data_IF_993090853416
#
_entry.id   IF_993090853416
#
_cell.length_a   1.000
_cell.length_b   1.000
_cell.length_c   1.000
_cell.angle_alpha   90.00
_cell.angle_beta   90.00
_cell.angle_gamma   90.00
#
_symmetry.space_group_name_H-M   'P 1'
#
loop_
_entity.id
_entity.type
_entity.pdbx_description
1 polymer ?
#
# COMPACT_ATOMS: atom_id res chain seq x y z
N UNK A 1 -12.58 -16.80 -2.43
CA UNK A 1 -11.50 -16.80 -2.93
C UNK A 1 -10.55 -17.31 -2.15
N UNK A 2 -9.28 -18.25 -2.47
CA UNK A 2 -8.41 -18.88 -1.46
C UNK A 2 -8.05 -17.84 -0.51
N UNK A 3 -7.80 -18.13 0.47
CA UNK A 3 -6.41 -17.06 1.38
C UNK A 3 -5.40 -17.16 0.82
N UNK A 4 -4.89 -15.68 0.96
CA UNK A 4 -3.56 -15.54 1.11
C UNK A 4 -2.28 -16.51 1.33
N UNK A 5 -2.88 -17.33 2.47
CA UNK A 5 -1.96 -17.85 3.28
C UNK A 5 -2.09 -19.57 2.39
N UNK A 6 -3.55 -19.72 1.84
CA UNK A 6 -3.85 -21.32 0.86
C UNK A 6 -3.05 -20.90 -0.50
N UNK A 7 -2.99 -19.74 -0.68
CA UNK A 7 -2.43 -19.44 -1.94
C UNK A 7 -1.10 -19.40 -1.92
N UNK A 8 -0.42 -19.12 -1.27
CA UNK A 8 1.41 -19.21 -0.67
C UNK A 8 1.58 -20.93 -0.50
N UNK A 9 0.78 -21.34 0.20
CA UNK A 9 1.08 -22.79 0.37
C UNK A 9 0.81 -23.72 -0.61
N UNK A 10 0.03 -23.62 -1.48
CA UNK A 10 0.08 -23.89 -3.04
C UNK A 10 1.53 -23.46 -3.98
N UNK A 11 1.68 -22.57 -3.97
CA UNK A 11 2.70 -21.81 -4.57
C UNK A 11 4.05 -22.20 -3.81
N UNK A 12 3.96 -22.60 -3.03
CA UNK A 12 5.34 -22.91 -2.13
C UNK A 12 5.68 -24.49 -2.49
N UNK A 13 4.83 -25.41 -2.48
CA UNK A 13 4.85 -26.64 -2.17
C UNK A 13 5.19 -27.59 -3.51
N UNK A 14 4.56 -26.15 -4.78
CA UNK A 14 4.80 -26.41 -5.86
C UNK A 14 6.11 -27.06 -6.59
N UNK A 15 6.11 -28.20 -7.17
CA UNK A 15 7.13 -28.76 -7.90
C UNK A 15 7.30 -28.56 -9.57
N UNK A 16 7.94 -26.81 -10.04
CA UNK A 16 7.72 -27.43 -11.01
C UNK A 16 8.96 -28.92 -11.81
N UNK A 17 8.33 -29.99 -12.23
CA UNK A 17 9.22 -30.88 -12.84
C UNK A 17 10.34 -30.30 -14.03
N UNK A 18 9.72 -30.54 -15.63
CA UNK A 18 10.38 -30.37 -16.55
C UNK A 18 9.82 -28.26 -16.86
N UNK A 19 8.67 -28.53 -16.64
CA UNK A 19 7.33 -27.56 -17.23
C UNK A 19 7.88 -26.35 -16.40
N UNK A 20 7.97 -25.28 -16.44
CA UNK A 20 8.12 -23.74 -15.88
C UNK A 20 6.61 -23.26 -15.53
N UNK A 21 7.02 -22.14 -15.13
CA UNK A 21 5.74 -21.26 -14.36
C UNK A 21 5.80 -19.84 -14.97
N UNK A 22 4.85 -19.22 -15.58
CA UNK A 22 4.60 -18.13 -15.87
C UNK A 22 4.29 -17.24 -14.47
N UNK A 23 4.59 -16.27 -14.28
CA UNK A 23 4.46 -15.02 -13.00
C UNK A 23 4.70 -13.93 -13.52
N UNK A 24 3.11 -13.57 -13.64
CA UNK A 24 2.81 -12.34 -14.40
C UNK A 24 2.72 -11.37 -12.62
N UNK A 25 3.30 -9.69 -12.53
CA UNK A 25 2.55 -9.21 -11.41
C UNK A 25 2.57 -8.28 -12.74
N UNK A 26 0.95 -7.49 -12.56
CA UNK A 26 0.46 -6.20 -13.11
C UNK A 26 0.04 -5.07 -12.69
N UNK A 27 -0.08 -4.22 -12.96
CA UNK A 27 -0.47 -2.66 -12.07
C UNK A 27 -1.51 -2.48 -12.95
N UNK A 28 -2.86 -2.05 -11.81
CA UNK A 28 -4.33 -2.04 -12.70
C UNK A 28 -4.30 -0.63 -11.53
N UNK A 29 -3.78 0.44 -12.21
CA UNK A 29 -3.91 1.69 -11.61
C UNK A 29 -5.43 2.09 -12.30
N UNK A 30 -6.22 3.15 -11.92
CA UNK A 30 -7.28 4.20 -12.84
C UNK A 30 -6.67 4.27 -13.98
N UNK A 31 -5.30 4.55 -14.15
CA UNK A 31 -4.61 5.09 -15.52
C UNK A 31 -4.35 3.76 -16.14
N UNK A 32 -4.06 2.66 -15.99
CA UNK A 32 -3.65 1.37 -16.87
C UNK A 32 -5.19 1.18 -17.05
N UNK A 33 -6.24 1.29 -16.36
CA UNK A 33 -7.71 0.41 -16.99
C UNK A 33 -8.09 1.49 -17.93
N UNK A 34 -8.03 2.54 -18.37
CA UNK A 34 -8.21 3.39 -19.24
C UNK A 34 -7.67 2.72 -20.75
N UNK A 35 -8.83 2.61 -21.30
CA UNK A 35 -8.99 2.10 -23.18
C UNK A 35 -8.31 0.30 -22.88
N UNK A 36 -8.09 0.01 -21.76
CA UNK A 36 -7.33 -1.46 -21.24
C UNK A 36 -5.68 -1.25 -21.99
N UNK A 37 -5.06 -0.34 -21.04
CA UNK A 37 -3.58 -0.41 -21.55
C UNK A 37 -3.05 -1.43 -21.10
N UNK A 38 -3.75 -1.90 -19.55
CA UNK A 38 -3.00 -3.15 -19.15
C UNK A 38 -2.60 -4.18 -19.66
N UNK A 39 -4.26 -4.63 -20.53
CA UNK A 39 -4.21 -5.53 -21.68
C UNK A 39 -2.84 -5.67 -22.53
N UNK A 40 -2.75 -4.08 -23.06
CA UNK A 40 -2.14 -4.11 -24.02
C UNK A 40 -0.41 -4.10 -23.61
N UNK A 41 -0.26 -4.13 -22.28
CA UNK A 41 1.26 -3.51 -21.78
C UNK A 41 1.22 -5.48 -21.67
N UNK A 42 0.66 -6.19 -21.29
CA UNK A 42 0.40 -7.48 -20.93
C UNK A 42 1.37 -8.49 -22.36
N UNK A 43 -0.03 -7.67 -23.37
CA UNK A 43 0.67 -8.18 -24.67
C UNK A 43 1.69 -8.26 -25.25
N UNK A 44 2.32 -7.31 -24.77
CA UNK A 44 3.74 -6.90 -25.12
C UNK A 44 4.66 -7.37 -24.54
N UNK A 45 4.19 -7.19 -23.19
CA UNK A 45 5.19 -8.81 -22.47
C UNK A 45 5.22 -9.92 -23.15
N UNK A 46 4.18 -10.55 -23.29
CA UNK A 46 4.05 -12.07 -23.66
C UNK A 46 4.78 -11.99 -25.37
N UNK A 47 4.82 -11.11 -25.85
CA UNK A 47 5.44 -10.98 -27.49
C UNK A 47 7.19 -10.99 -26.97
N UNK A 48 7.26 -10.27 -26.00
CA UNK A 48 8.90 -10.16 -26.08
C UNK A 48 9.45 -11.73 -24.71
N UNK A 49 9.10 -12.11 -24.56
CA UNK A 49 8.79 -13.15 -23.66
C UNK A 49 9.01 -14.58 -24.20
N UNK A 50 7.89 -14.59 -25.68
CA UNK A 50 8.13 -15.61 -26.74
C UNK A 50 9.27 -15.46 -27.58
N UNK A 51 9.88 -14.12 -27.99
CA UNK A 51 11.22 -13.99 -28.46
C UNK A 51 12.11 -14.10 -27.89
N UNK A 52 12.51 -14.26 -26.75
CA UNK A 52 13.01 -14.33 -25.73
C UNK A 52 13.40 -15.67 -25.36
N UNK A 53 12.23 -15.97 -25.37
CA UNK A 53 11.97 -18.18 -24.95
C UNK A 53 12.01 -18.93 -26.20
N UNK A 54 12.21 -17.84 -27.37
CA UNK A 54 12.58 -19.12 -28.61
C UNK A 54 13.63 -19.08 -28.79
N UNK A 55 14.48 -18.35 -28.16
CA UNK A 55 16.32 -18.04 -28.08
C UNK A 55 16.50 -19.36 -27.28
N UNK A 56 16.28 -19.55 -26.43
CA UNK A 56 16.62 -20.85 -25.04
C UNK A 56 16.15 -22.00 -25.69
N UNK A 57 16.82 -22.91 -26.21
CA UNK A 57 16.62 -24.07 -26.57
C UNK A 57 15.73 -25.13 -25.91
N UNK A 58 14.49 -24.48 -25.53
CA UNK A 58 13.67 -25.42 -24.86
C UNK A 58 12.84 -26.47 -25.58
N UNK A 59 12.17 -27.41 -24.79
CA UNK A 59 11.59 -28.68 -25.73
C UNK A 59 10.20 -28.16 -26.02
N UNK A 60 9.76 -28.50 -27.56
CA UNK A 60 8.53 -28.47 -27.59
C UNK A 60 7.53 -28.06 -26.92
N UNK A 61 7.25 -29.36 -26.37
CA UNK A 61 6.20 -29.29 -25.02
C UNK A 61 6.20 -28.44 -24.05
N UNK A 62 6.93 -27.65 -23.78
CA UNK A 62 7.50 -26.88 -22.64
C UNK A 62 6.55 -25.67 -23.14
N UNK A 63 7.44 -25.04 -24.68
CA UNK A 63 6.56 -23.50 -25.21
C UNK A 63 5.18 -24.05 -25.58
N UNK A 64 4.51 -25.05 -25.62
CA UNK A 64 3.45 -25.33 -25.56
C UNK A 64 2.27 -25.21 -24.45
N UNK A 65 3.02 -25.95 -23.32
CA UNK A 65 2.33 -25.31 -21.76
C UNK A 65 2.67 -23.66 -21.50
N UNK A 66 3.97 -22.61 -22.10
CA UNK A 66 3.89 -21.69 -21.64
C UNK A 66 2.77 -21.02 -22.77
N UNK A 67 2.52 -21.11 -24.14
CA UNK A 67 1.63 -20.59 -25.00
C UNK A 67 0.17 -20.86 -24.20
N UNK A 68 -0.35 -22.02 -23.41
CA UNK A 68 -1.59 -22.17 -22.79
C UNK A 68 -1.49 -21.50 -21.48
N UNK A 69 -0.06 -21.06 -20.99
CA UNK A 69 -0.60 -20.16 -19.79
C UNK A 69 -0.52 -18.92 -20.09
N UNK A 70 -0.28 -18.18 -20.63
CA UNK A 70 -0.05 -17.19 -21.46
C UNK A 70 -1.85 -16.51 -22.26
N UNK A 71 -2.23 -17.79 -23.09
CA UNK A 71 -3.83 -17.53 -23.56
C UNK A 71 -4.46 -17.69 -22.26
N UNK A 72 -4.27 -18.25 -21.10
CA UNK A 72 -5.36 -18.48 -19.83
C UNK A 72 -4.87 -17.43 -19.02
N UNK A 73 -4.34 -17.00 -18.47
CA UNK A 73 -3.82 -15.07 -18.25
C UNK A 73 -4.57 -13.88 -19.11
N UNK A 74 -4.31 -14.10 -20.35
CA UNK A 74 -4.88 -13.08 -21.12
C UNK A 74 -6.69 -12.74 -21.38
N UNK A 75 -7.11 -14.61 -20.79
CA UNK A 75 -8.23 -14.96 -20.91
C UNK A 75 -9.15 -14.48 -19.79
N UNK A 76 -8.65 -14.20 -18.42
CA UNK A 76 -8.79 -13.91 -17.02
C UNK A 76 -8.32 -12.52 -17.26
N UNK A 77 -7.63 -11.59 -17.35
CA UNK A 77 -7.32 -10.28 -17.35
C UNK A 77 -8.24 -9.64 -18.49
N UNK A 78 -8.95 -10.07 -19.17
CA UNK A 78 -9.78 -9.16 -20.17
C UNK A 78 -11.31 -9.41 -19.52
N UNK A 79 -11.66 -10.03 -18.20
CA UNK A 79 -12.91 -9.82 -17.83
C UNK A 79 -12.84 -9.29 -16.84
N UNK A 80 -13.57 -7.91 -17.33
CA UNK A 80 -13.31 -7.00 -15.97
C UNK A 80 -13.85 -6.87 -14.31
N UNK A 81 -14.75 -7.95 -14.32
CA UNK A 81 -14.84 -8.30 -13.13
C UNK A 81 -13.77 -8.77 -12.10
N UNK A 82 -13.14 -9.63 -12.49
CA UNK A 82 -11.88 -9.93 -11.79
C UNK A 82 -10.85 -9.06 -11.47
N UNK A 83 -10.65 -8.28 -11.89
CA UNK A 83 -9.89 -6.63 -11.24
C UNK A 83 -10.62 -5.93 -10.73
N UNK A 84 -11.97 -6.17 -10.20
CA UNK A 84 -12.36 -5.30 -9.25
C UNK A 84 -12.23 -5.03 -7.91
N UNK A 85 -11.16 -3.67 -7.27
CA UNK A 85 -11.23 -4.09 -5.77
C UNK A 85 -9.57 -4.00 -6.05
N UNK A 86 -8.75 -4.16 -6.91
CA UNK A 86 -7.29 -4.27 -7.06
C UNK A 86 -7.10 -3.18 -7.42
N UNK A 87 -5.63 -3.01 -7.14
CA UNK A 87 -4.73 -1.81 -7.89
C UNK A 87 -3.48 -2.44 -8.41
N UNK A 88 -3.04 -3.62 -8.33
CA UNK A 88 -2.21 -4.73 -8.57
C UNK A 88 -2.46 -6.17 -8.57
N UNK A 89 -2.26 -6.85 -10.00
CA UNK A 89 -2.48 -8.23 -9.58
C UNK A 89 -1.64 -9.33 -10.11
N UNK A 90 -0.88 -10.55 -8.89
CA UNK A 90 -0.03 -11.56 -9.19
C UNK A 90 -0.98 -12.78 -9.92
N UNK A 91 -0.09 -13.36 -11.44
CA UNK A 91 -0.99 -14.28 -11.47
C UNK A 91 -0.01 -15.39 -12.16
N UNK A 92 0.22 -16.83 -11.36
CA UNK A 92 0.72 -17.90 -11.47
C UNK A 92 0.29 -19.27 -12.28
N UNK A 93 1.18 -19.88 -13.36
CA UNK A 93 0.29 -20.53 -14.50
C UNK A 93 1.09 -21.29 -14.58
N UNK A 94 0.81 -22.81 -14.56
CA UNK A 94 1.75 -23.94 -15.32
C UNK A 94 0.47 -24.54 -15.62
N UNK A 95 0.19 -24.76 -17.24
CA UNK A 95 -1.21 -25.51 -17.76
C UNK A 95 -0.58 -27.28 -17.94
N UNK A 96 0.45 -27.33 -17.79
CA UNK A 96 1.00 -28.93 -18.17
C UNK A 96 0.82 -29.68 -16.47
N UNK A 97 0.98 -28.74 -15.43
CA UNK A 97 0.60 -29.35 -13.49
C UNK A 97 -0.34 -28.53 -13.09
N UNK A 98 -1.27 -27.89 -14.08
CA UNK A 98 -2.88 -27.57 -13.10
C UNK A 98 -2.66 -26.36 -12.31
N UNK A 99 -1.83 -25.95 -12.41
CA UNK A 99 -1.69 -24.64 -11.67
C UNK A 99 -1.80 -23.00 -12.40
N UNK A 100 -3.25 -22.45 -11.18
CA UNK A 100 -3.58 -21.07 -12.28
C UNK A 100 -4.00 -20.29 -10.65
N UNK A 101 -3.06 -19.54 -10.19
CA UNK A 101 -3.43 -19.02 -8.77
C UNK A 101 -3.11 -17.45 -9.29
N UNK A 102 -4.47 -16.70 -8.35
CA UNK A 102 -4.69 -15.28 -8.91
C UNK A 102 -4.35 -14.71 -7.02
N UNK A 103 -3.53 -13.51 -7.14
CA UNK A 103 -3.40 -12.68 -6.12
C UNK A 103 -3.97 -11.81 -6.29
N UNK A 104 -4.99 -10.68 -5.31
CA UNK A 104 -4.76 -9.40 -5.85
C UNK A 104 -3.73 -8.92 -4.97
N UNK A 105 -3.60 -7.47 -5.89
CA UNK A 105 -2.31 -6.89 -4.68
C UNK A 105 -2.79 -5.35 -4.69
N UNK A 106 -2.74 -4.48 -3.33
CA UNK A 106 -2.63 -3.15 -3.36
C UNK A 106 -1.64 -2.38 -4.05
N UNK A 107 -0.63 -3.17 -4.74
CA UNK A 107 0.39 -2.35 -5.81
C UNK A 107 0.98 -3.53 -6.42
N UNK A 108 2.00 -3.48 -7.22
CA UNK A 108 3.09 -4.04 -7.51
C UNK A 108 4.08 -3.21 -8.01
N UNK A 109 5.36 -3.81 -7.86
CA UNK A 109 6.56 -2.21 -8.27
C UNK A 109 6.63 -2.00 -10.09
N UNK A 110 6.23 -2.85 -10.48
CA UNK A 110 6.53 -3.03 -12.02
C UNK A 110 5.62 -4.14 -13.07
N UNK A 111 5.17 -3.10 -14.23
CA UNK A 111 4.62 -4.85 -14.95
C UNK A 111 5.95 -5.62 -15.07
N UNK A 112 5.61 -7.24 -14.58
CA UNK A 112 6.49 -7.96 -14.92
C UNK A 112 6.11 -9.48 -15.58
N UNK A 113 6.61 -9.87 -16.67
CA UNK A 113 6.37 -11.29 -16.71
C UNK A 113 7.58 -12.11 -17.04
N UNK A 114 7.54 -12.62 -16.04
CA UNK A 114 8.76 -14.24 -15.95
C UNK A 114 8.50 -15.17 -16.03
N UNK A 115 9.35 -15.72 -16.59
CA UNK A 115 8.99 -17.75 -16.84
C UNK A 115 9.99 -17.98 -16.27
N UNK A 116 9.89 -18.77 -15.15
CA UNK A 116 10.85 -19.99 -14.19
C UNK A 116 10.80 -21.12 -13.85
N UNK A 117 11.52 -21.58 -13.39
CA UNK A 117 11.46 -22.94 -12.65
C UNK A 117 10.21 -23.30 -11.50
N UNK A 118 10.43 -22.39 -10.59
CA UNK A 118 9.34 -22.02 -9.45
C UNK A 118 8.76 -20.73 -9.69
N UNK A 119 7.35 -20.83 -8.95
CA UNK A 119 6.74 -19.46 -9.14
C UNK A 119 7.56 -18.20 -8.15
N UNK A 120 7.85 -17.10 -9.03
CA UNK A 120 7.96 -16.01 -8.10
C UNK A 120 7.48 -15.44 -7.03
N UNK A 121 7.33 -15.96 -5.87
CA UNK A 121 6.64 -15.49 -4.74
C UNK A 121 6.72 -14.11 -3.71
N UNK A 122 8.44 -14.02 -4.38
CA UNK A 122 9.31 -13.11 -3.24
C UNK A 122 8.22 -11.86 -3.37
N UNK A 123 7.95 -11.41 -4.32
CA UNK A 123 7.36 -9.49 -4.45
C UNK A 123 5.99 -10.01 -3.67
N UNK A 124 5.09 -10.97 -3.47
CA UNK A 124 3.98 -10.97 -2.72
C UNK A 124 4.60 -10.95 -1.52
N UNK A 125 5.50 -11.93 -1.10
CA UNK A 125 5.93 -11.91 0.53
C UNK A 125 6.27 -10.37 0.70
N UNK A 126 7.00 -9.53 0.60
CA UNK A 126 7.92 -8.22 0.72
C UNK A 126 6.29 -7.01 0.31
N UNK A 127 5.29 -7.31 -0.32
CA UNK A 127 4.55 -6.65 -0.30
C UNK A 127 3.60 -6.41 0.52
N UNK A 128 3.30 -8.14 1.07
CA UNK A 128 2.77 -8.14 2.90
C UNK A 128 3.56 -7.54 3.82
N UNK A 129 4.41 -7.97 3.73
CA UNK A 129 5.42 -7.60 5.04
C UNK A 129 5.54 -5.62 4.84
N UNK A 130 5.88 -5.41 3.84
CA UNK A 130 5.95 -3.82 3.81
C UNK A 130 4.45 -2.99 3.75
N UNK A 131 3.23 -3.88 3.66
CA UNK A 131 1.95 -3.35 3.71
C UNK A 131 1.62 -3.44 4.97
N UNK A 132 2.01 -4.45 5.84
CA UNK A 132 2.30 -4.84 6.75
C UNK A 132 0.18 -4.88 7.44
N UNK A 133 -0.16 -4.30 8.92
CA UNK A 133 -1.55 -4.52 9.42
C UNK A 133 -1.53 -2.50 9.57
N UNK A 134 -2.85 -1.89 8.62
CA UNK A 134 -3.14 -0.83 8.69
C UNK A 134 -4.89 -0.39 9.71
N UNK A 135 -4.63 -0.57 10.72
CA UNK A 135 -5.68 0.35 11.51
C UNK A 135 -6.08 1.77 11.14
N UNK A 136 -7.66 1.84 10.66
CA UNK A 136 -8.14 2.25 10.19
C UNK A 136 -9.33 2.88 11.24
N UNK A 137 -9.32 4.18 11.58
CA UNK A 137 -10.15 4.76 12.61
C UNK A 137 -11.43 5.50 12.00
N UNK A 138 -12.42 5.33 11.83
CA UNK A 138 -13.33 6.16 11.41
C UNK A 138 -14.42 6.86 12.66
N UNK A 139 -14.22 8.30 12.50
CA UNK A 139 -14.81 8.79 14.06
C UNK A 139 -16.13 9.82 13.60
N UNK A 140 -17.13 10.23 13.91
CA UNK A 140 -17.81 11.04 13.56
C UNK A 140 -18.51 11.61 15.27
N UNK A 141 -19.38 12.17 14.90
CA UNK A 141 -20.43 12.88 16.63
C UNK A 141 -21.07 11.41 16.93
N UNK A 142 -21.37 10.35 16.19
CA UNK A 142 -22.19 9.57 17.18
C UNK A 142 -21.63 7.90 16.80
N UNK A 143 -20.63 7.99 15.84
CA UNK A 143 -19.68 6.52 15.66
C UNK A 143 -18.21 6.66 15.79
N UNK A 144 -18.17 5.41 16.32
CA UNK A 144 -16.57 5.04 16.36
C UNK A 144 -16.23 4.30 15.99
N UNK A 145 -16.08 3.86 14.53
CA UNK A 145 -15.83 2.01 14.45
C UNK A 145 -14.68 2.29 13.82
N UNK A 146 -14.08 1.02 14.15
CA UNK A 146 -12.60 0.61 13.75
C UNK A 146 -12.22 -0.59 12.90
N UNK A 147 -11.54 -0.60 11.90
CA UNK A 147 -11.33 -1.84 10.76
C UNK A 147 -9.62 -1.72 10.95
N UNK A 148 -9.63 -2.87 10.74
CA UNK A 148 -8.15 -3.34 9.62
C UNK A 148 -8.05 -3.84 8.63
N UNK A 149 -7.26 -3.31 7.75
CA UNK A 149 -6.82 -3.46 6.16
C UNK A 149 -5.17 -4.24 6.47
N UNK A 150 -5.40 -5.55 5.35
CA UNK A 150 -4.52 -5.66 5.31
C UNK A 150 -4.21 -6.39 3.78
N UNK A 151 -3.36 -7.05 3.38
CA UNK A 151 -3.08 -7.59 1.85
C UNK A 151 -4.81 -7.93 1.07
N UNK A 152 -5.36 -8.68 2.04
CA UNK A 152 -6.66 -9.65 1.41
C UNK A 152 -7.79 -8.30 1.85
N UNK A 153 -7.92 -7.92 2.28
CA UNK A 153 -9.06 -7.09 2.56
C UNK A 153 -9.36 -5.67 4.13
N UNK A 154 -10.15 -5.01 3.95
CA UNK A 154 -10.22 -4.38 5.10
C UNK A 154 -11.42 -4.67 6.01
N UNK A 155 -11.54 -5.02 6.98
CA UNK A 155 -12.22 -5.65 7.78
C UNK A 155 -12.98 -5.17 9.27
N UNK A 156 -14.16 -4.95 9.62
CA UNK A 156 -14.35 -4.34 10.86
C UNK A 156 -14.52 -4.61 11.92
N UNK A 157 -13.85 -4.15 12.77
CA UNK A 157 -13.33 -5.23 14.25
C UNK A 157 -14.73 -4.43 15.32
N UNK A 158 -14.80 -3.42 15.37
CA UNK A 158 -15.56 -2.92 16.44
C UNK A 158 -16.65 -1.71 16.02
N UNK A 159 -17.84 -1.65 16.33
CA UNK A 159 -18.38 -0.93 16.51
C UNK A 159 -18.86 -0.11 17.63
N UNK A 160 -18.21 0.44 18.07
CA UNK A 160 -18.58 1.60 19.00
C UNK A 160 -19.90 2.07 18.75
N UNK A 161 -20.79 1.92 19.22
CA UNK A 161 -22.02 2.88 19.21
C UNK A 161 -21.90 3.08 21.04
N UNK A 162 -21.64 4.59 20.86
CA UNK A 162 -21.99 5.93 21.33
C UNK A 162 -20.97 7.09 21.63
N UNK A 163 -21.07 8.17 21.61
CA UNK A 163 -20.87 9.16 22.74
C UNK A 163 -22.21 10.10 22.30
N UNK A 164 -23.27 10.41 23.59
CA UNK A 164 -24.48 10.88 23.46
C UNK A 164 -23.89 12.32 22.86
N UNK A 165 -24.51 12.78 21.60
CA UNK A 165 -24.68 14.21 21.51
C UNK A 165 -26.03 14.40 22.05
N UNK A 166 -26.35 14.94 23.42
CA UNK A 166 -27.31 15.62 23.81
C UNK A 166 -27.78 16.64 22.75
N UNK A 167 -28.55 16.26 22.23
CA UNK A 167 -29.03 17.29 20.93
C UNK A 167 -29.13 18.66 20.90
N UNK A 168 -27.96 19.29 20.50
CA UNK A 168 -27.56 20.80 20.45
C UNK A 168 -28.55 21.56 19.38
N UNK A 169 -29.90 21.71 20.02
CA UNK A 169 -30.28 22.93 18.92
C UNK A 169 -29.65 23.68 18.73
N UNK A 170 -29.65 24.03 17.79
CA UNK A 170 -28.80 25.28 17.52
C UNK A 170 -29.09 26.36 17.64
N UNK A 171 -28.36 27.33 18.60
CA UNK A 171 -29.08 28.48 18.81
C UNK A 171 -29.27 29.31 18.28
N UNK A 172 -31.35 29.59 17.79
CA UNK A 172 -31.80 30.34 17.63
C UNK A 172 -31.91 31.12 18.22
N UNK A 173 -31.48 32.71 17.64
CA UNK A 173 -30.84 34.02 18.01
C UNK A 173 -32.63 35.21 18.03
N UNK A 174 -33.39 34.45 18.00
CA UNK A 174 -34.87 34.56 17.82
C UNK A 174 -35.95 34.17 18.67
N UNK A 175 -36.62 35.56 19.61
CA UNK A 175 -37.27 35.05 20.92
C UNK A 175 -38.64 34.57 20.90
N UNK A 176 -38.49 33.35 20.59
CA UNK A 176 -39.81 32.08 20.42
C UNK A 176 -39.27 31.53 21.63
N UNK A 177 -40.63 31.10 22.35
CA UNK A 177 -40.87 31.11 23.38
C UNK A 177 -40.55 29.15 23.02
N UNK A 178 -40.09 27.97 24.02
CA UNK A 178 -40.19 26.82 23.58
C UNK A 178 -40.89 26.41 25.07
N UNK A 179 -42.00 26.38 24.06
CA UNK A 179 -43.13 25.13 24.86
C UNK A 179 -42.59 23.85 24.79
N UNK A 180 -41.68 23.32 25.83
CA UNK A 180 -40.88 22.05 25.81
C UNK A 180 -40.41 21.32 26.97
N UNK A 181 -40.14 21.95 27.60
CA UNK A 181 -39.28 21.36 28.87
C UNK A 181 -39.88 20.97 30.08
N UNK A 182 -40.33 20.45 29.82
CA UNK A 182 -40.95 19.97 31.50
C UNK A 182 -40.24 18.73 31.89
N UNK A 183 -39.78 19.09 32.89
CA UNK A 183 -38.81 18.24 33.49
C UNK A 183 -37.21 18.57 33.98
N UNK A 184 -36.59 20.08 34.23
CA UNK A 184 -35.41 20.29 34.60
C UNK A 184 -35.76 21.10 35.71
N UNK A 185 -35.08 20.63 36.89
CA UNK A 185 -34.97 21.62 38.13
C UNK A 185 -35.23 22.84 38.20
N UNK A 186 -35.82 24.06 39.04
CA UNK A 186 -36.22 25.59 38.51
C UNK A 186 -35.59 25.85 39.80
N UNK A 187 -34.33 26.07 39.31
CA UNK A 187 -33.21 26.98 40.21
C UNK A 187 -33.82 28.69 40.60
N UNK A 188 -35.25 28.59 41.58
CA UNK A 188 -35.73 30.34 41.52
C UNK A 188 -34.20 30.91 41.84
N UNK A 189 -33.63 31.80 41.07
CA UNK A 189 -32.46 33.25 41.81
C UNK A 189 -33.24 34.72 41.66
N UNK A 190 -32.76 34.96 43.05
CA UNK A 190 -33.65 35.93 43.50
C UNK A 190 -33.20 36.85 42.73
N UNK A 191 -34.59 38.09 42.50
CA UNK A 191 -34.67 39.03 41.25
C UNK A 191 -33.82 40.43 42.23
N UNK A 192 -32.55 40.19 41.29
CA UNK A 192 -31.90 41.86 41.64
C UNK A 192 -31.97 42.28 40.34
N UNK A 193 -33.14 43.61 40.84
CA UNK A 193 -33.47 45.30 39.98
C UNK A 193 -32.35 45.67 39.52
N UNK A 194 -31.84 45.65 38.43
CA UNK A 194 -30.99 46.70 37.95
C UNK A 194 -30.86 46.30 35.63
N UNK A 195 -31.65 47.55 35.35
CA UNK A 195 -31.14 47.90 34.42
C UNK A 195 -31.65 47.20 32.96
N UNK A 196 -32.59 47.88 32.13
CA UNK A 196 -32.90 47.60 30.72
C UNK A 196 -31.38 47.52 29.94
N UNK A 197 -31.36 46.67 29.45
CA UNK A 197 -30.63 46.18 27.55
C UNK A 197 -29.04 46.07 28.42
N UNK A 198 -28.55 45.18 28.84
CA UNK A 198 -26.86 45.05 28.64
C UNK A 198 -27.04 43.59 28.42
N UNK A 199 -27.41 42.86 27.25
CA UNK A 199 -25.91 41.54 26.70
C UNK A 199 -26.54 40.66 27.94
N UNK A 200 -27.55 39.89 27.72
CA UNK A 200 -27.52 38.41 28.20
C UNK A 200 -27.06 37.20 27.00
N UNK A 201 -26.36 37.14 26.17
CA UNK A 201 -25.89 36.38 25.42
C UNK A 201 -24.84 36.46 25.00
N UNK A 202 -23.46 37.04 26.23
CA UNK A 202 -22.20 36.66 25.99
C UNK A 202 -22.07 34.91 27.24
N UNK A 203 -23.05 35.08 28.17
CA UNK A 203 -22.80 33.72 29.00
C UNK A 203 -23.07 32.68 28.36
N UNK A 204 -24.40 32.38 27.84
CA UNK A 204 -25.14 31.69 27.25
C UNK A 204 -24.07 31.01 25.88
N UNK A 205 -23.63 31.91 25.48
CA UNK A 205 -23.09 31.80 23.83
C UNK A 205 -21.60 30.99 24.75
N UNK A 206 -20.71 31.11 25.39
CA UNK A 206 -19.43 30.99 26.11
C UNK A 206 -20.01 29.71 26.95
N UNK A 207 -21.21 29.17 27.36
CA UNK A 207 -21.47 27.79 27.91
C UNK A 207 -21.76 26.78 26.77
N UNK A 208 -22.23 26.57 25.81
CA UNK A 208 -22.65 26.24 24.92
C UNK A 208 -21.25 26.02 24.08
N UNK A 209 -20.48 27.22 23.65
CA UNK A 209 -18.71 27.08 23.20
C UNK A 209 -17.84 25.32 23.97
N UNK A 210 -18.27 26.36 25.36
CA UNK A 210 -17.67 25.53 26.41
C UNK A 210 -18.44 23.60 26.19
N UNK A 211 -19.00 23.93 26.36
CA UNK A 211 -19.78 22.27 26.57
C UNK A 211 -19.28 21.46 24.97
N UNK A 212 -19.84 22.21 23.54
CA UNK A 212 -18.90 21.37 22.49
C UNK A 212 -17.52 20.75 22.30
N UNK A 213 -16.57 21.84 23.13
CA UNK A 213 -15.28 21.72 23.61
C UNK A 213 -15.25 20.67 24.30
N UNK A 214 -15.46 20.15 25.61
CA UNK A 214 -15.53 19.18 26.50
C UNK A 214 -16.30 17.71 25.77
N UNK A 215 -17.18 18.28 25.23
CA UNK A 215 -18.12 16.73 24.10
C UNK A 215 -17.10 16.00 23.21
N UNK A 216 -16.44 17.22 22.47
CA UNK A 216 -15.16 16.73 21.68
C UNK A 216 -13.93 16.32 22.48
N UNK A 217 -13.38 16.51 23.43
CA UNK A 217 -12.28 16.17 24.18
C UNK A 217 -12.54 14.48 24.88
N UNK A 218 -13.99 14.75 25.01
CA UNK A 218 -14.75 13.54 25.77
C UNK A 218 -14.52 12.00 24.27
N UNK A 219 -14.96 12.87 23.36
CA UNK A 219 -14.80 11.73 22.12
C UNK A 219 -13.43 11.44 21.67
N UNK A 220 -12.38 12.53 21.34
CA UNK A 220 -11.00 11.81 21.63
C UNK A 220 -10.13 11.38 22.32
N UNK A 221 -10.62 10.98 23.53
CA UNK A 221 -10.09 10.60 24.61
C UNK A 221 -10.85 8.82 24.34
N UNK A 222 -12.37 9.13 24.49
CA UNK A 222 -12.85 7.43 24.24
C UNK A 222 -12.18 6.73 22.79
N UNK A 223 -11.91 7.62 21.82
CA UNK A 223 -11.31 7.44 20.41
C UNK A 223 -9.76 6.81 20.66
N UNK A 224 -8.99 7.40 21.75
CA UNK A 224 -7.63 7.15 22.21
C UNK A 224 -7.35 5.68 22.55
N UNK A 225 -8.81 5.67 23.53
CA UNK A 225 -8.14 4.04 24.66
C UNK A 225 -9.23 2.96 23.81
N UNK A 226 -9.87 3.18 22.83
CA UNK A 226 -10.32 2.32 22.35
C UNK A 226 -9.09 1.79 21.16
N UNK A 227 -8.46 2.88 20.41
CA UNK A 227 -7.95 2.75 19.68
C UNK A 227 -5.94 1.89 20.27
N UNK A 228 -6.15 2.15 22.05
CA UNK A 228 -4.80 1.56 22.75
C UNK A 228 -5.47 -0.06 22.54
N UNK A 229 -6.60 -0.34 23.14
CA UNK A 229 -7.18 -1.52 23.43
C UNK A 229 -7.13 -2.65 21.79
N UNK A 230 -7.36 -1.79 21.03
CA UNK A 230 -7.25 -2.26 19.60
C UNK A 230 -6.15 -3.06 19.30
N UNK A 231 -5.16 -1.76 19.40
CA UNK A 231 -3.75 -1.75 18.65
C UNK A 231 -2.80 -3.20 20.04
N UNK A 232 -3.42 -3.36 20.73
CA UNK A 232 -2.62 -4.39 21.99
C UNK A 232 -3.28 -5.66 21.32
N UNK A 233 -4.25 -5.93 21.03
CA UNK A 233 -5.25 -7.58 20.75
C UNK A 233 -4.57 -7.42 19.06
N UNK A 234 -4.57 -6.38 18.31
CA UNK A 234 -4.46 -6.75 17.15
C UNK A 234 -2.86 -6.34 16.24
N UNK A 235 -2.13 -5.71 16.77
CA UNK A 235 -1.01 -4.98 16.46
C UNK A 235 -1.08 -4.88 15.07
N UNK A 236 -1.20 -3.27 14.76
CA UNK A 236 -1.32 -2.81 13.79
C UNK A 236 0.08 -1.72 13.51
N UNK A 237 0.63 -1.67 12.27
CA UNK A 237 1.96 -0.74 11.95
C UNK A 237 1.44 0.40 11.70
N UNK A 238 0.82 0.35 10.81
CA UNK A 238 0.11 2.04 10.29
C UNK A 238 -1.24 2.43 10.53
N UNK A 239 -1.62 3.57 10.90
CA UNK A 239 -2.36 4.25 11.48
C UNK A 239 -3.40 5.37 10.30
N UNK A 240 -4.84 4.83 9.49
CA UNK A 240 -5.23 6.05 9.07
C UNK A 240 -6.62 6.52 9.83
N UNK A 241 -6.98 7.88 10.06
CA UNK A 241 -8.03 8.41 11.02
C UNK A 241 -8.75 9.08 9.76
N UNK A 242 -9.82 8.70 9.57
CA UNK A 242 -11.08 8.84 8.93
C UNK A 242 -11.99 9.72 9.60
N UNK A 243 -12.46 10.60 8.67
CA UNK A 243 -13.69 11.86 9.30
C UNK A 243 -14.05 13.03 8.48
N UNK A 244 -15.18 13.16 8.41
CA UNK A 244 -15.55 14.33 7.88
C UNK A 244 -15.48 15.67 8.55
N UNK A 245 -14.84 15.59 9.69
CA UNK A 245 -14.50 17.12 10.56
C UNK A 245 -13.77 17.32 10.34
N UNK A 246 -13.77 18.69 9.76
CA UNK A 246 -12.47 19.87 9.71
C UNK A 246 -11.36 19.40 11.01
N UNK A 247 -11.95 19.43 12.03
CA UNK A 247 -11.41 19.62 13.44
C UNK A 247 -10.71 18.30 14.15
N UNK A 248 -10.28 17.27 12.99
CA UNK A 248 -9.82 16.00 13.34
C UNK A 248 -8.47 16.20 13.64
N UNK A 249 -7.59 16.91 13.11
CA UNK A 249 -6.37 16.99 14.08
C UNK A 249 -6.16 16.80 15.04
N UNK A 250 -6.95 17.48 15.54
CA UNK A 250 -6.85 18.01 16.91
C UNK A 250 -6.60 16.88 18.29
N UNK A 251 -7.15 15.30 17.41
CA UNK A 251 -6.77 14.41 18.11
C UNK A 251 -5.57 13.90 18.19
N UNK A 252 -4.60 14.27 17.54
CA UNK A 252 -3.18 14.68 18.25
C UNK A 252 -2.83 14.86 18.78
N UNK A 253 -2.93 15.85 20.24
CA UNK A 253 -2.89 15.93 21.11
C UNK A 253 -3.30 14.88 22.34
N UNK A 254 -4.33 14.20 22.12
CA UNK A 254 -4.88 13.07 23.18
C UNK A 254 -4.38 11.44 22.38
N UNK A 255 -3.91 11.01 21.33
CA UNK A 255 -3.27 10.16 21.26
C UNK A 255 -1.54 9.74 21.62
N UNK A 256 -1.47 8.33 22.08
CA UNK A 256 -0.59 7.95 22.95
C UNK A 256 0.23 8.27 21.92
N UNK A 257 1.51 8.13 22.31
CA UNK A 257 2.81 8.76 21.71
C UNK A 257 3.30 7.51 20.17
N UNK A 258 2.92 6.19 21.22
CA UNK A 258 2.72 5.04 20.32
C UNK A 258 2.29 4.83 18.76
N UNK A 259 0.70 5.30 19.16
CA UNK A 259 -0.16 5.68 18.24
C UNK A 259 0.00 6.93 17.58
N UNK A 260 0.59 7.44 17.58
CA UNK A 260 0.89 8.97 16.98
C UNK A 260 2.22 8.86 16.05
N UNK A 261 3.13 7.86 16.49
CA UNK A 261 3.97 7.09 15.70
C UNK A 261 3.75 6.60 14.15
N UNK A 262 2.96 5.72 14.35
CA UNK A 262 1.88 5.01 13.54
C UNK A 262 0.63 6.08 12.23
N UNK A 263 0.44 7.04 12.49
CA UNK A 263 -0.51 8.07 12.06
C UNK A 263 -0.11 8.23 10.79
N UNK A 264 -0.01 7.37 9.75
CA UNK A 264 -0.03 7.82 7.99
C UNK A 264 -0.73 9.16 7.97
N UNK A 265 -2.05 8.80 8.27
CA UNK A 265 -2.93 10.85 8.15
C UNK A 265 -4.08 10.21 8.00
N UNK A 266 -4.69 11.44 7.15
CA UNK A 266 -6.66 11.33 7.29
C UNK A 266 -7.17 11.09 5.87
N UNK A 267 -8.37 10.39 6.28
CA UNK A 267 -9.22 10.51 4.77
C UNK A 267 -10.00 11.24 5.18
N UNK A 268 -10.75 11.78 4.32
CA UNK A 268 -12.96 11.87 4.50
C UNK A 268 -13.50 11.03 4.29
N UNK A 269 -14.07 10.35 5.07
CA UNK A 269 -15.06 9.62 5.32
C UNK A 269 -16.04 9.66 6.30
N UNK A 270 -17.16 9.78 6.00
CA UNK A 270 -18.60 9.75 7.05
C UNK A 270 -18.53 8.08 7.51
N UNK A 271 -18.42 7.27 8.45
CA UNK A 271 -18.42 5.86 9.14
C UNK A 271 -19.86 5.25 8.94
N UNK A 272 -20.76 6.30 8.80
CA UNK A 272 -22.28 5.91 8.30
C UNK A 272 -22.70 5.20 6.62
N UNK A 273 -21.95 6.16 5.99
CA UNK A 273 -22.47 5.98 4.64
C UNK A 273 -21.26 5.41 3.75
N UNK A 274 -20.00 5.30 4.60
CA UNK A 274 -19.08 4.61 3.18
C UNK A 274 -19.49 3.20 3.38
N UNK A 275 -18.96 2.67 1.96
CA UNK A 275 -18.58 1.21 2.16
C UNK A 275 -17.02 0.78 2.41
N UNK A 276 -16.85 -0.57 2.93
CA UNK A 276 -15.60 -1.23 2.82
C UNK A 276 -14.66 -1.55 1.60
N UNK A 277 -15.31 -1.60 0.64
CA UNK A 277 -14.70 -1.59 -0.89
C UNK A 277 -14.23 0.59 -1.14
N UNK A 278 -14.95 1.34 -0.69
CA UNK A 278 -14.66 2.78 -0.61
C UNK A 278 -13.94 3.21 -0.02
N UNK A 279 -13.55 2.87 1.35
CA UNK A 279 -12.90 3.26 2.55
C UNK A 279 -11.25 2.15 2.32
N UNK A 280 -11.48 0.99 1.58
CA UNK A 280 -9.96 0.39 1.43
C UNK A 280 -9.75 0.89 0.29
N UNK A 281 -10.22 1.51 -0.94
CA UNK A 281 -9.66 2.81 -1.95
C UNK A 281 -9.32 3.80 -1.68
N UNK A 282 -9.54 5.03 -0.56
CA UNK A 282 -9.35 5.79 0.14
C UNK A 282 -7.81 5.67 1.18
N UNK A 283 -7.78 4.73 1.88
CA UNK A 283 -6.91 4.22 2.11
C UNK A 283 -5.66 3.81 1.42
N UNK A 284 -5.94 3.16 0.14
CA UNK A 284 -4.75 2.69 -0.67
C UNK A 284 -4.23 4.28 -0.91
N UNK A 285 -5.62 4.88 -1.58
CA UNK A 285 -4.92 6.11 -2.24
C UNK A 285 -3.90 6.89 -1.40
N UNK A 286 -4.08 7.28 -0.07
CA UNK A 286 -3.33 7.64 1.08
C UNK A 286 -1.56 7.34 1.33
N UNK A 287 -2.02 5.98 1.14
CA UNK A 287 -0.58 5.10 0.79
C UNK A 287 0.06 6.04 -0.02
N UNK A 288 -0.39 5.86 -1.14
CA UNK A 288 0.38 6.21 -2.86
C UNK A 288 0.63 7.66 -2.46
N UNK A 289 -0.36 8.45 -1.87
CA UNK A 289 0.25 9.88 -1.44
C UNK A 289 1.71 10.08 -0.68
N UNK A 290 1.24 9.26 -0.14
CA UNK A 290 2.67 9.56 1.20
C UNK A 290 3.78 9.01 0.50
N UNK A 291 3.65 7.83 -0.26
CA UNK A 291 4.76 7.12 -1.19
C UNK A 291 5.91 8.19 -1.99
N UNK A 292 4.54 8.81 -3.21
CA UNK A 292 5.34 9.87 -3.41
C UNK A 292 5.87 11.22 -2.40
N UNK A 293 5.13 11.63 -1.40
CA UNK A 293 5.88 12.42 -0.82
C UNK A 293 7.21 12.15 -0.56
N UNK A 294 7.61 10.76 -0.16
CA UNK A 294 8.56 9.91 0.41
C UNK A 294 9.57 9.83 -0.59
N UNK A 295 9.17 10.00 -2.09
CA UNK A 295 9.97 9.02 -3.32
C UNK A 295 10.99 10.56 -3.30
N UNK A 296 10.11 11.46 -2.83
CA UNK A 296 11.31 13.00 -3.12
C UNK A 296 11.98 13.52 -1.61
N UNK A 297 12.18 12.86 -0.84
CA UNK A 297 13.00 12.57 0.40
C UNK A 297 13.91 11.86 0.25
N UNK A 298 13.68 10.40 -0.52
CA UNK A 298 14.45 9.54 -0.17
C UNK A 298 15.65 10.20 -1.50
N UNK A 299 14.98 11.08 -2.64
CA UNK A 299 16.45 11.49 -3.84
C UNK A 299 17.35 12.30 -3.11
N UNK A 300 16.60 13.22 -2.20
CA UNK A 300 17.71 14.48 -0.89
C UNK A 300 18.20 13.22 -0.38
N UNK A 301 18.08 12.33 -0.03
CA UNK A 301 18.89 11.37 1.40
C UNK A 301 20.03 10.43 0.59
N UNK A 302 19.72 10.49 -0.88
CA UNK A 302 20.33 9.65 -1.76
C UNK A 302 21.87 10.57 -2.17
N UNK A 303 20.96 11.56 -2.55
CA UNK A 303 22.67 12.93 -2.76
C UNK A 303 23.65 12.82 -1.38
N UNK A 304 22.80 12.88 -0.11
CA UNK A 304 23.64 13.31 1.17
C UNK A 304 24.80 12.25 1.10
N UNK A 305 23.96 10.94 1.03
CA UNK A 305 24.42 9.82 1.23
C UNK A 305 25.54 9.38 0.26
N UNK A 306 25.35 9.62 -0.98
CA UNK A 306 26.53 9.12 -1.81
C UNK A 306 27.78 9.97 -1.18
N UNK A 307 27.49 11.20 -1.13
CA UNK A 307 28.82 11.67 -0.50
C UNK A 307 29.96 10.94 0.73
N UNK A 308 29.24 10.47 1.59
CA UNK A 308 29.12 9.31 2.75
C UNK A 308 29.53 8.18 2.57
N UNK A 309 29.62 7.63 0.78
CA UNK A 309 29.79 6.15 0.61
C UNK A 309 28.61 5.31 1.19
N UNK A 310 27.79 5.54 1.78
CA UNK A 310 26.32 5.09 2.13
C UNK A 310 25.77 4.80 1.17
N UNK A 311 25.27 5.23 -0.23
CA UNK A 311 24.83 5.16 -1.46
C UNK A 311 25.51 4.97 -2.70
N UNK A 312 25.05 4.27 -3.88
CA UNK A 312 25.31 4.46 -4.82
C UNK A 312 24.24 4.53 -5.91
N UNK A 313 24.55 5.34 -7.34
CA UNK A 313 23.78 5.73 -8.44
C UNK A 313 24.64 5.15 -9.15
N UNK A 314 23.95 4.31 -10.17
CA UNK A 314 24.41 3.60 -11.67
C UNK A 314 24.39 2.30 -11.22
N UNK A 315 23.74 1.52 -12.32
CA UNK A 315 23.27 0.08 -13.03
C UNK A 315 24.31 -0.65 -12.02
N UNK A 316 25.66 0.00 -12.66
CA UNK A 316 26.54 -1.54 -12.70
C UNK A 316 27.13 -1.50 -10.89
N UNK A 317 27.16 -0.21 -10.32
CA UNK A 317 27.58 -0.02 -8.59
C UNK A 317 26.35 -1.00 -7.88
N UNK A 318 25.35 -0.83 -8.26
CA UNK A 318 24.19 -0.85 -7.32
C UNK A 318 24.34 -2.86 -7.48
N UNK A 319 24.45 -4.00 -8.90
CA UNK A 319 24.69 -4.96 -9.41
C UNK A 319 25.80 -5.64 -8.80
N UNK A 320 26.66 -5.06 -8.37
CA UNK A 320 27.79 -5.07 -7.65
C UNK A 320 27.64 -5.29 -6.24
N UNK A 321 27.07 -4.17 -5.57
CA UNK A 321 26.53 -4.14 -4.10
C UNK A 321 25.36 -5.33 -4.10
N UNK A 322 24.43 -5.27 -4.75
CA UNK A 322 23.75 -6.47 -4.76
C UNK A 322 24.44 -7.90 -4.65
N UNK A 323 25.33 -8.19 -5.60
CA UNK A 323 25.63 -9.36 -5.58
C UNK A 323 26.31 -10.04 -4.13
N UNK A 324 26.87 -8.78 -3.14
CA UNK A 324 27.48 -9.29 -2.20
C UNK A 324 26.54 -8.87 -0.75
N UNK A 325 25.01 -8.58 -1.03
CA UNK A 325 24.09 -8.42 -0.14
C UNK A 325 24.30 -7.02 0.88
N UNK A 326 25.05 -5.62 -0.04
CA UNK A 326 25.08 -4.71 0.55
C UNK A 326 23.78 -3.66 0.59
N UNK A 327 23.05 -4.08 -0.22
CA UNK A 327 21.63 -3.37 -0.66
C UNK A 327 20.83 -3.40 0.79
N UNK A 328 20.43 -2.06 1.11
CA UNK A 328 19.47 -2.25 2.46
C UNK A 328 18.12 -2.06 1.11
N UNK A 329 18.30 -0.66 0.46
CA UNK A 329 16.95 -0.02 -0.19
C UNK A 329 17.15 -0.42 -1.59
N UNK A 330 17.00 -0.58 -3.04
CA UNK A 330 17.04 -0.53 -3.94
C UNK A 330 15.83 0.20 -5.06
N UNK A 331 16.57 1.55 -5.35
CA UNK A 331 15.33 2.67 -5.96
C UNK A 331 15.40 2.23 -7.82
N UNK A 332 14.49 1.79 -8.24
CA UNK A 332 14.02 1.74 -9.61
C UNK A 332 13.27 2.38 -10.12
N UNK A 333 13.47 3.36 -11.24
CA UNK A 333 12.64 3.98 -12.05
C UNK A 333 11.83 3.01 -13.04
N UNK A 334 10.38 3.84 -12.81
CA UNK A 334 9.18 2.46 -13.41
C UNK A 334 9.79 2.34 -15.11
N UNK A 335 10.10 3.00 -15.46
CA UNK A 335 10.42 2.55 -17.58
C UNK A 335 11.37 2.64 -17.75
N UNK A 336 12.57 2.62 -16.66
CA UNK A 336 13.69 1.94 -17.30
C UNK A 336 14.46 0.68 -17.08
N UNK A 337 13.96 -0.10 -18.27
CA UNK A 337 14.58 -1.50 -18.74
C UNK A 337 15.86 -1.44 -19.21
N UNK A 338 16.89 -2.44 -19.54
CA UNK A 338 18.33 -2.44 -19.87
C UNK A 338 18.06 -4.23 -20.26
N UNK A 339 18.92 -4.52 -21.01
CA UNK A 339 19.56 -5.87 -21.61
C UNK A 339 20.85 -6.04 -20.61
N UNK A 340 21.03 -7.32 -20.19
CA UNK A 340 21.97 -8.08 -19.52
C UNK A 340 22.00 -9.26 -19.36
N UNK A 341 22.91 -9.77 -18.74
CA UNK A 341 23.51 -10.96 -18.46
C UNK A 341 22.73 -11.90 -17.21
N UNK A 342 22.44 -12.97 -16.99
CA UNK A 342 22.02 -13.68 -15.88
C UNK A 342 23.02 -15.01 -15.59
N UNK A 343 23.73 -15.37 -14.67
CA UNK A 343 24.26 -16.34 -14.12
C UNK A 343 23.38 -17.47 -13.61
N UNK A 344 23.27 -18.55 -14.28
CA UNK A 344 22.45 -19.56 -13.60
C UNK A 344 22.04 -20.36 -12.36
N UNK A 345 23.37 -20.68 -12.34
CA UNK A 345 23.65 -21.21 -11.12
C UNK A 345 23.88 -19.62 -9.60
N UNK A 346 24.49 -19.06 -9.72
CA UNK A 346 24.72 -17.85 -8.82
C UNK A 346 23.28 -17.17 -8.72
N UNK A 347 22.43 -17.09 -9.38
CA UNK A 347 21.46 -16.14 -9.57
C UNK A 347 21.65 -14.69 -10.19
N UNK A 348 23.04 -14.16 -10.53
CA UNK A 348 24.04 -13.12 -10.84
C UNK A 348 23.48 -12.39 -11.60
N UNK A 349 22.63 -11.24 -12.30
CA UNK A 349 22.63 -10.26 -12.42
C UNK A 349 23.67 -9.40 -12.99
N UNK A 350 24.07 -9.63 -14.03
CA UNK A 350 25.42 -8.66 -14.62
C UNK A 350 25.19 -7.94 -15.92
N UNK A 351 26.09 -6.86 -16.30
CA UNK A 351 26.10 -6.50 -17.41
C UNK A 351 26.99 -7.03 -18.29
N UNK A 352 27.95 -8.29 -17.67
CA UNK A 352 28.69 -8.63 -19.11
C UNK A 352 28.71 -10.06 -18.77
N UNK A 353 28.71 -11.01 -19.83
CA UNK A 353 28.94 -12.43 -20.33
C UNK A 353 29.85 -13.16 -19.15
N UNK A 354 29.86 -12.34 -17.99
CA UNK A 354 31.83 -12.66 -16.85
C UNK A 354 30.76 -13.38 -15.55
N UNK A 355 30.44 -14.68 -15.33
CA UNK A 355 30.16 -15.48 -14.35
C UNK A 355 31.01 -15.16 -13.38
N UNK A 356 30.81 -14.85 -12.10
CA UNK A 356 32.07 -15.16 -11.12
C UNK A 356 32.41 -16.51 -10.49
N UNK A 357 31.25 -17.62 -10.69
CA UNK A 357 31.86 -19.02 -10.73
C UNK A 357 32.23 -19.59 -11.85
N UNK A 358 33.66 -20.73 -11.85
CA UNK A 358 34.30 -21.45 -12.76
C UNK A 358 33.37 -22.06 -13.50
N UNK A 359 33.04 -22.22 -14.92
CA UNK A 359 32.59 -22.93 -15.37
C UNK A 359 30.86 -22.69 -15.91
N UNK A 360 30.22 -21.29 -14.87
CA UNK A 360 28.80 -20.86 -15.32
C UNK A 360 29.08 -20.17 -16.72
N UNK A 361 27.75 -20.01 -17.51
CA UNK A 361 27.63 -19.72 -18.53
C UNK A 361 26.03 -18.89 -18.66
N UNK A 362 27.13 -17.43 -18.46
CA UNK A 362 25.96 -16.46 -18.48
C UNK A 362 24.94 -16.23 -19.72
N UNK A 363 23.50 -16.40 -19.41
CA UNK A 363 22.56 -16.10 -20.75
C UNK A 363 22.12 -14.73 -20.66
N UNK A 364 21.83 -14.31 -21.57
CA UNK A 364 20.81 -12.61 -22.16
C UNK A 364 20.15 -12.73 -21.46
N UNK A 365 19.57 -11.88 -20.80
CA UNK A 365 18.25 -11.10 -20.30
C UNK A 365 18.03 -10.22 -21.16
N UNK A 366 16.53 -10.18 -21.54
CA UNK A 366 15.71 -8.59 -22.20
C UNK A 366 15.99 -7.49 -21.22
N UNK A 367 15.53 -7.97 -19.70
CA UNK A 367 15.51 -6.58 -18.54
C UNK A 367 16.24 -7.45 -17.45
N UNK A 368 17.16 -7.08 -16.94
CA UNK A 368 18.21 -6.76 -16.09
C UNK A 368 17.49 -6.38 -14.80
N UNK A 369 16.60 -5.40 -14.68
CA UNK A 369 16.34 -4.99 -13.81
C UNK A 369 15.40 -6.04 -13.00
N UNK A 370 14.59 -6.62 -14.02
CA UNK A 370 13.32 -7.44 -13.49
C UNK A 370 14.45 -8.72 -12.47
N UNK A 371 15.56 -9.11 -12.83
CA UNK A 371 16.61 -9.99 -12.47
C UNK A 371 17.44 -9.31 -10.28
N UNK A 372 17.21 -8.24 -11.04
CA UNK A 372 18.03 -7.51 -9.85
C UNK A 372 16.91 -7.09 -8.88
N UNK A 373 15.34 -7.02 -9.09
CA UNK A 373 14.34 -7.05 -8.20
C UNK A 373 14.44 -8.30 -7.38
N UNK A 374 14.32 -9.68 -8.30
CA UNK A 374 14.37 -10.75 -7.41
C UNK A 374 15.43 -10.91 -6.42
N UNK A 375 16.79 -10.48 -7.20
CA UNK A 375 17.71 -10.56 -6.43
C UNK A 375 17.73 -9.91 -5.17
N UNK A 376 17.22 -8.66 -5.36
CA UNK A 376 16.89 -7.51 -3.66
C UNK A 376 16.32 -8.46 -3.10
N UNK A 377 14.96 -8.59 -3.34
CA UNK A 377 13.94 -9.08 -2.57
C UNK A 377 14.47 -10.58 -1.58
N UNK A 378 15.18 -11.79 -3.02
CA UNK A 378 16.22 -12.61 -1.70
C UNK A 378 16.57 -12.47 -0.63
N UNK A 379 17.39 -11.28 -0.87
CA UNK A 379 18.73 -10.38 0.30
C UNK A 379 17.82 -10.10 1.06
N UNK A 380 16.46 -9.87 0.98
CA UNK A 380 15.90 -9.17 1.95
C UNK A 380 15.91 -7.21 2.17
N UNK A 381 16.47 -7.30 0.84
CA UNK A 381 16.79 -5.41 0.76
C UNK A 381 15.17 -5.47 0.45
N UNK A 382 15.03 -3.95 0.78
CA UNK A 382 13.52 -3.03 0.12
C UNK A 382 13.36 -2.34 -1.34
N UNK A 383 12.43 -2.58 -1.83
CA UNK A 383 12.15 -2.51 -2.94
C UNK A 383 11.04 -0.70 -3.58
N UNK A 384 11.94 0.33 -3.94
CA UNK A 384 10.83 1.55 -3.81
C UNK A 384 11.04 1.53 -5.53
N UNK A 385 9.87 2.07 -5.95
CA UNK A 385 9.79 2.32 -7.79
C UNK A 385 9.70 4.10 -7.72
N UNK A 386 10.28 4.46 -8.30
CA UNK A 386 10.49 6.30 -8.72
C UNK A 386 9.44 5.92 -9.68
N UNK A 387 8.38 6.67 -9.69
CA UNK A 387 7.43 6.68 -10.72
C UNK A 387 7.52 8.84 -11.25
N UNK A 388 7.75 9.30 -10.60
CA UNK A 388 7.60 10.88 -10.88
C UNK A 388 9.01 11.13 -11.89
N UNK A 389 8.74 11.06 -13.34
CA UNK A 389 9.74 11.80 -14.29
C UNK A 389 10.94 12.73 -14.04
N UNK A 390 10.32 13.79 -13.25
CA UNK A 390 11.27 14.54 -12.67
C UNK A 390 12.67 13.61 -11.94
N UNK A 391 11.93 13.44 -10.83
CA UNK A 391 12.93 11.95 -9.93
C UNK A 391 13.63 10.54 -10.69
N UNK A 392 13.30 10.55 -11.77
CA UNK A 392 14.09 9.61 -12.83
C UNK A 392 14.93 9.72 -13.11
N UNK A 393 15.29 11.47 -13.62
CA UNK A 393 15.91 11.71 -14.32
C UNK A 393 17.44 11.89 -13.44
N UNK A 394 17.38 11.79 -12.15
CA UNK A 394 18.61 12.12 -10.81
C UNK A 394 18.83 10.22 -10.30
N UNK A 395 18.41 9.32 -11.25
CA UNK A 395 18.37 8.15 -11.30
C UNK A 395 19.62 8.08 -12.63
N UNK A 396 21.28 7.41 -12.18
CA UNK A 396 21.96 6.42 -13.63
C UNK A 396 20.98 5.20 -13.29
N UNK A 397 19.86 5.13 -14.11
CA UNK A 397 19.36 3.36 -14.12
C UNK A 397 19.01 2.96 -13.19
N UNK A 398 19.80 2.69 -12.37
CA UNK A 398 19.58 2.00 -10.68
C UNK A 398 20.39 2.75 -9.55
N UNK A 399 19.76 3.19 -8.56
CA UNK A 399 20.70 3.26 -7.42
C UNK A 399 20.13 2.59 -5.86
N UNK A 400 20.85 2.77 -5.00
CA UNK A 400 20.71 1.84 -3.78
C UNK A 400 21.48 2.39 -2.45
N UNK A 401 20.53 2.15 -1.46
CA UNK A 401 21.23 2.98 -0.33
C UNK A 401 21.73 1.33 0.22
N UNK A 402 22.58 1.65 1.05
CA UNK A 402 23.67 0.38 1.38
C UNK A 402 23.71 0.11 2.69
N UNK A 403 23.89 -1.04 3.41
CA UNK A 403 23.95 -1.46 4.64
C UNK A 403 25.24 -0.84 5.59
N UNK A 404 26.34 -0.84 4.65
CA UNK A 404 27.68 -0.90 5.10
C UNK A 404 28.43 0.24 4.02
N UNK A 405 28.96 1.34 4.52
CA UNK A 405 29.67 1.73 3.58
C UNK A 405 31.04 0.89 2.88
N UNK A 406 31.00 1.88 1.46
CA UNK A 406 32.14 1.45 0.67
C UNK A 406 33.35 1.84 0.71
#
# INVERSE_FOLDING_TARGET
>A
MKSLKESLDVLTSFKPNKYMVASLYLRLMPEDRVDRKYLLNFKNMVKEQKEYLSKRNLEKEVMESLDKDFSKMESYLSELENLKGSRGIAIFSSSAKGLFEVIKLPYVYRNRLMVSPNPRIREVAAIDEELGRVGVLLIDRKHIKFYIMDMEGIYELVDFLEPLATRSHKFHSGGGLLKGAQGVMRYTMPARTGAPNMVQHSYGEYRFHMRIREEKHRLFKIANDALMEAWKEHKFDKLVIGSDREDIKEIENHLHPYLLSRLLGYVRANPSEITEKELMSLVIDLLWQKDREQEKELLKELEELKGKGLAVNGTSQVLEQLAIGNVRLLLVPENFEKPGYLCPESNLPMLKPECPVEGEVAYEVPDIVDEAIELALEEKALVEVIIDPQAQKKIDGLSAFLRFAI
#
